data_IF_460056209389
#
_entry.id   IF_460056209389
#
_cell.length_a   1.000
_cell.length_b   1.000
_cell.length_c   1.000
_cell.angle_alpha   90.00
_cell.angle_beta   90.00
_cell.angle_gamma   90.00
#
_symmetry.space_group_name_H-M   'P 1'
#
loop_
_entity.id
_entity.type
_entity.pdbx_description
1 polymer ?
#
# COMPACT_ATOMS: atom_id res chain seq x y z
N UNK A 1 66.36 -37.04 -6.44
CA UNK A 1 65.54 -35.90 -6.83
C UNK A 1 64.88 -35.58 -6.14
N UNK A 2 64.28 -34.66 -5.61
CA UNK A 2 63.16 -34.46 -4.90
C UNK A 2 62.45 -33.31 -5.84
N UNK A 3 60.58 -33.50 -6.06
CA UNK A 3 59.76 -32.66 -6.74
C UNK A 3 58.90 -32.54 -5.53
N UNK A 4 58.64 -32.17 -4.76
CA UNK A 4 57.34 -31.11 -4.98
C UNK A 4 56.04 -30.89 -5.17
N UNK A 5 54.94 -31.22 -4.25
CA UNK A 5 53.84 -31.17 -3.83
C UNK A 5 52.53 -30.10 -5.12
N UNK A 6 51.70 -30.92 -5.63
CA UNK A 6 51.01 -29.72 -5.79
C UNK A 6 49.27 -30.30 -5.66
N UNK A 7 48.77 -29.86 -4.68
CA UNK A 7 47.80 -30.76 -3.93
C UNK A 7 46.37 -29.36 -4.62
N UNK A 8 45.44 -30.20 -5.48
CA UNK A 8 44.48 -29.30 -6.21
C UNK A 8 43.07 -29.29 -5.08
N UNK A 9 43.21 -28.60 -3.71
CA UNK A 9 42.10 -28.21 -3.41
C UNK A 9 40.96 -27.68 -3.97
N UNK A 10 39.96 -28.87 -4.59
CA UNK A 10 38.75 -27.76 -5.39
C UNK A 10 37.46 -26.99 -4.57
N UNK A 11 37.74 -25.74 -4.21
CA UNK A 11 36.91 -25.11 -3.46
C UNK A 11 35.76 -24.69 -4.30
N UNK A 12 34.61 -25.36 -3.69
CA UNK A 12 33.01 -25.20 -4.34
C UNK A 12 32.71 -23.99 -3.49
N UNK A 13 32.69 -23.08 -4.13
CA UNK A 13 32.13 -21.68 -3.95
C UNK A 13 30.70 -22.52 -4.06
N UNK A 14 29.88 -22.40 -2.75
CA UNK A 14 28.95 -23.00 -2.56
C UNK A 14 27.85 -21.37 -3.27
N UNK A 15 27.13 -21.12 -4.27
CA UNK A 15 26.17 -20.20 -4.45
C UNK A 15 25.26 -20.16 -3.41
N UNK A 16 25.71 -19.34 -2.27
CA UNK A 16 24.47 -19.31 -1.23
C UNK A 16 23.39 -17.91 -1.92
N UNK A 17 22.78 -18.10 -2.80
CA UNK A 17 21.66 -17.45 -3.22
C UNK A 17 20.88 -17.02 -2.07
N UNK A 18 20.50 -15.90 -2.32
CA UNK A 18 19.89 -15.35 -0.99
C UNK A 18 18.50 -15.41 -1.50
N UNK A 19 18.34 -16.61 -0.77
CA UNK A 19 16.47 -16.92 -0.68
C UNK A 19 15.81 -15.91 0.13
N UNK A 20 15.16 -14.90 -0.01
CA UNK A 20 14.30 -14.00 0.70
C UNK A 20 13.53 -14.99 1.94
N UNK A 21 13.51 -14.38 3.27
CA UNK A 21 13.08 -15.28 4.01
C UNK A 21 11.76 -15.56 3.42
N UNK A 22 11.24 -16.88 4.18
CA UNK A 22 10.07 -17.33 3.88
C UNK A 22 9.28 -16.17 4.75
N UNK A 23 7.79 -15.81 3.46
CA UNK A 23 6.49 -15.04 4.66
C UNK A 23 6.18 -15.50 5.79
N UNK A 24 6.52 -15.26 6.74
CA UNK A 24 5.84 -15.11 8.13
C UNK A 24 4.45 -15.70 8.04
N UNK A 25 4.30 -16.94 8.33
CA UNK A 25 3.22 -17.40 8.64
C UNK A 25 2.26 -17.46 10.07
N UNK A 26 2.80 -17.00 10.92
CA UNK A 26 2.10 -16.54 12.08
C UNK A 26 0.92 -16.15 12.41
N UNK A 27 -0.63 -16.22 12.88
CA UNK A 27 -1.75 -15.56 12.77
C UNK A 27 -1.30 -14.11 13.64
N UNK A 28 -2.27 -13.54 13.32
CA UNK A 28 -2.46 -12.27 14.32
C UNK A 28 -2.58 -13.13 16.27
N UNK A 29 -1.44 -12.25 16.76
CA UNK A 29 -1.52 -13.00 18.20
C UNK A 29 -3.26 -12.48 18.72
N UNK A 30 -3.13 -12.48 20.14
CA UNK A 30 -4.73 -12.71 20.74
C UNK A 30 -4.66 -11.14 21.13
N UNK A 31 -3.48 -10.29 21.04
CA UNK A 31 -3.35 -9.20 21.73
C UNK A 31 -3.89 -8.20 20.33
N UNK A 32 -3.12 -8.19 18.84
CA UNK A 32 -3.70 -8.23 17.94
C UNK A 32 -4.58 -8.22 17.48
N UNK A 33 -5.50 -9.64 17.65
CA UNK A 33 -7.21 -9.87 17.21
C UNK A 33 -7.65 -8.60 17.87
N UNK A 34 -7.60 -8.91 19.48
CA UNK A 34 -8.49 -7.84 20.16
C UNK A 34 -8.47 -6.51 19.83
N UNK A 35 -7.33 -6.21 19.16
CA UNK A 35 -7.04 -4.52 18.54
C UNK A 35 -8.02 -4.70 17.50
N UNK A 36 -7.49 -5.36 16.48
CA UNK A 36 -8.60 -5.48 14.99
C UNK A 36 -10.19 -5.43 15.70
N UNK A 37 -10.76 -5.97 16.50
CA UNK A 37 -11.80 -6.31 16.94
C UNK A 37 -12.27 -5.13 17.45
N UNK A 38 -11.57 -4.08 17.89
CA UNK A 38 -12.28 -3.27 18.47
C UNK A 38 -12.16 -1.72 17.56
N UNK A 39 -11.48 -1.93 16.47
CA UNK A 39 -11.85 -1.18 15.39
C UNK A 39 -13.38 -1.43 14.43
N UNK A 40 -14.28 -3.10 14.40
CA UNK A 40 -15.72 -3.22 14.14
C UNK A 40 -16.65 -3.00 15.51
N UNK A 41 -17.36 -2.21 14.54
CA UNK A 41 -17.69 -2.23 13.04
C UNK A 41 -17.50 -0.99 13.01
N UNK A 42 -16.31 -0.67 11.67
CA UNK A 42 -15.73 0.45 10.71
C UNK A 42 -15.88 0.02 9.36
N UNK A 43 -16.71 1.62 8.54
CA UNK A 43 -16.76 1.04 7.25
C UNK A 43 -15.40 0.86 6.05
N UNK A 44 -14.53 1.77 7.04
CA UNK A 44 -13.06 1.53 6.42
C UNK A 44 -12.16 1.38 7.67
N UNK A 45 -11.00 0.65 7.08
CA UNK A 45 -9.47 0.42 8.10
C UNK A 45 -8.19 0.78 7.29
N UNK A 46 -7.98 2.01 7.15
CA UNK A 46 -6.87 2.74 6.93
C UNK A 46 -5.14 1.97 7.74
N UNK A 47 -4.97 0.81 6.68
CA UNK A 47 -3.22 0.50 7.18
C UNK A 47 -2.77 1.46 7.01
N UNK A 48 -1.41 2.34 7.80
CA UNK A 48 -0.72 3.22 7.21
C UNK A 48 1.26 2.14 7.00
N UNK A 49 1.76 2.66 6.26
CA UNK A 49 3.39 1.65 6.80
C UNK A 49 4.21 2.49 6.15
N UNK A 50 5.53 2.12 6.31
CA UNK A 50 6.72 2.27 5.98
C UNK A 50 6.75 1.41 4.97
N UNK A 51 6.93 1.68 3.36
CA UNK A 51 6.92 0.69 2.72
C UNK A 51 8.36 -0.43 2.75
N UNK A 52 9.28 -0.12 3.43
CA UNK A 52 10.10 -1.04 3.36
C UNK A 52 10.25 -1.81 4.81
N UNK A 53 9.36 -1.43 5.78
CA UNK A 53 9.27 -2.70 6.99
C UNK A 53 8.44 -3.60 6.75
N UNK A 54 9.06 -4.80 6.48
CA UNK A 54 8.47 -6.02 6.47
C UNK A 54 7.22 -6.80 7.43
N UNK A 55 7.17 -6.04 8.83
CA UNK A 55 6.24 -6.55 9.81
C UNK A 55 5.07 -5.43 9.51
N UNK A 56 5.08 -4.20 8.83
CA UNK A 56 3.74 -3.78 8.59
C UNK A 56 2.95 -4.55 7.52
N UNK A 57 3.63 -5.45 6.34
CA UNK A 57 3.40 -5.65 5.34
C UNK A 57 2.90 -7.51 5.87
N UNK A 58 3.47 -7.97 6.90
CA UNK A 58 2.58 -9.26 7.96
C UNK A 58 1.61 -8.65 8.44
N UNK A 59 1.72 -7.63 9.18
CA UNK A 59 0.32 -7.23 9.85
C UNK A 59 -0.89 -6.67 8.60
N UNK A 60 -1.13 -6.26 7.40
CA UNK A 60 -1.66 -6.11 6.68
C UNK A 60 -2.39 -6.94 6.02
N UNK A 61 -1.25 -8.25 5.69
CA UNK A 61 -1.72 -9.59 5.15
C UNK A 61 -2.59 -10.05 5.93
N UNK A 62 -2.34 -10.15 7.22
CA UNK A 62 -3.22 -10.86 8.96
C UNK A 62 -4.31 -10.15 8.63
N UNK A 63 -4.71 -8.56 8.50
CA UNK A 63 -5.92 -8.10 8.98
C UNK A 63 -6.65 -8.45 7.48
N UNK A 64 -6.03 -8.19 6.58
CA UNK A 64 -7.07 -8.98 5.41
C UNK A 64 -7.39 -10.26 5.53
N UNK A 65 -6.24 -11.49 5.77
CA UNK A 65 -7.21 -12.49 6.13
C UNK A 65 -8.01 -12.36 7.05
N UNK A 66 -8.27 -11.89 8.20
CA UNK A 66 -8.65 -11.94 9.61
C UNK A 66 -10.52 -11.52 8.95
N UNK A 67 -10.55 -10.21 8.22
CA UNK A 67 -11.25 -9.82 7.45
C UNK A 67 -12.57 -10.48 6.52
N UNK A 68 -11.13 -10.84 5.83
CA UNK A 68 -12.17 -12.18 4.73
C UNK A 68 -12.58 -13.56 5.47
N UNK A 69 -11.92 -14.18 6.04
CA UNK A 69 -12.11 -15.19 6.73
C UNK A 69 -13.36 -14.98 7.22
N UNK A 70 -14.19 -13.85 8.19
CA UNK A 70 -15.00 -13.57 8.62
C UNK A 70 -15.96 -12.90 7.87
N UNK A 71 -15.95 -13.14 6.50
CA UNK A 71 -16.70 -12.21 5.51
C UNK A 71 -17.05 -10.76 5.71
N UNK A 72 -15.97 -10.53 6.48
CA UNK A 72 -16.53 -9.07 6.71
C UNK A 72 -15.59 -7.68 5.52
N UNK A 73 -14.58 -8.41 4.96
CA UNK A 73 -13.67 -7.38 4.15
C UNK A 73 -14.50 -7.09 2.81
N UNK A 74 -15.00 -5.96 2.64
CA UNK A 74 -15.60 -5.51 1.45
C UNK A 74 -15.11 -5.35 0.07
N UNK A 75 -13.88 -4.53 0.34
CA UNK A 75 -12.91 -5.07 -0.79
C UNK A 75 -11.28 -4.68 0.07
N UNK A 76 -10.21 -4.61 -0.94
CA UNK A 76 -8.91 -4.22 -0.29
C UNK A 76 -8.41 -3.03 -1.62
N UNK A 77 -8.44 -1.82 -0.78
CA UNK A 77 -7.86 -0.91 -1.68
C UNK A 77 -6.19 -0.58 -1.34
N UNK A 78 -5.35 -0.19 -2.75
CA UNK A 78 -4.22 0.00 -2.81
C UNK A 78 -3.72 1.58 -3.27
N UNK A 79 -2.70 1.87 -2.66
CA UNK A 79 -2.12 3.04 -2.92
C UNK A 79 -0.97 2.76 -4.09
N UNK A 80 -0.57 1.35 -4.11
CA UNK A 80 0.60 0.68 -5.10
C UNK A 80 -0.25 0.93 -6.50
N UNK A 81 -1.54 0.72 -6.91
CA UNK A 81 -2.12 1.01 -7.76
C UNK A 81 -2.97 2.01 -8.31
N UNK A 82 -3.20 2.36 -9.72
CA UNK A 82 -4.19 3.05 -10.08
C UNK A 82 -5.56 3.16 -10.17
N UNK A 83 -6.17 4.28 -9.26
CA UNK A 83 -7.44 4.14 -9.39
C UNK A 83 -8.23 3.78 -10.75
N UNK A 84 -9.48 3.24 -10.65
CA UNK A 84 -10.15 2.08 -12.29
C UNK A 84 -9.22 0.98 -12.41
N UNK A 85 -8.16 0.92 -11.59
CA UNK A 85 -7.45 -0.73 -11.84
C UNK A 85 -8.56 -1.71 -11.10
N UNK A 86 -8.52 -2.51 -11.37
CA UNK A 86 -9.65 -3.86 -10.16
C UNK A 86 -9.26 -5.08 -10.51
N UNK A 87 -9.14 -6.03 -9.49
CA UNK A 87 -9.83 -7.44 -9.98
C UNK A 87 -10.64 -7.93 -9.63
N UNK A 88 -12.01 -7.00 -9.77
CA UNK A 88 -13.17 -7.69 -9.87
C UNK A 88 -13.88 -8.44 -10.91
N UNK A 89 -13.08 -7.79 -11.84
CA UNK A 89 -13.43 -9.15 -12.98
C UNK A 89 -12.87 -10.51 -13.25
N UNK A 90 -12.13 -10.77 -12.26
CA UNK A 90 -11.38 -11.92 -12.32
C UNK A 90 -12.05 -13.05 -10.94
N UNK A 91 -12.34 -14.32 -11.65
CA UNK A 91 -12.03 -14.98 -10.72
C UNK A 91 -11.56 -15.67 -9.56
N UNK A 92 -11.54 -16.39 -8.04
CA UNK A 92 -11.13 -16.36 -6.94
C UNK A 92 -9.40 -17.42 -7.38
N UNK A 93 -10.13 -18.35 -8.32
CA UNK A 93 -8.47 -18.92 -8.99
C UNK A 93 -7.29 -17.98 -9.96
N UNK A 94 -7.90 -16.67 -10.34
CA UNK A 94 -7.12 -16.00 -10.90
C UNK A 94 -5.36 -15.95 -10.31
N UNK A 95 -4.39 -16.74 -11.07
CA UNK A 95 -2.84 -16.60 -11.20
C UNK A 95 -2.60 -15.02 -10.95
N UNK A 96 -1.09 -15.17 -10.21
CA UNK A 96 -0.50 -14.40 -10.23
C UNK A 96 -0.62 -12.97 -10.87
N UNK A 97 -0.32 -13.50 -11.96
CA UNK A 97 -0.10 -12.73 -13.14
C UNK A 97 -1.49 -11.79 -14.03
N UNK A 98 -2.52 -12.52 -13.68
CA UNK A 98 -3.60 -12.57 -14.28
C UNK A 98 -3.87 -11.10 -12.92
N UNK A 99 -3.69 -11.45 -11.96
CA UNK A 99 -3.86 -10.59 -10.64
C UNK A 99 -3.00 -9.01 -10.92
N UNK A 100 -1.80 -9.11 -11.29
CA UNK A 100 -1.06 -7.66 -11.60
C UNK A 100 -1.36 -7.26 -13.09
N UNK A 101 -1.90 -7.93 -13.77
CA UNK A 101 -2.22 -7.48 -14.84
C UNK A 101 -3.48 -7.17 -15.13
N UNK A 102 -4.33 -7.26 -14.23
CA UNK A 102 -5.91 -6.16 -14.10
C UNK A 102 -5.19 -5.03 -12.88
N UNK A 103 -4.36 -5.21 -12.04
CA UNK A 103 -3.65 -3.97 -11.59
C UNK A 103 -2.86 -3.04 -11.88
N UNK A 104 -2.33 -3.25 -13.37
CA UNK A 104 -1.18 -3.07 -13.76
C UNK A 104 0.21 -2.76 -13.06
N UNK A 105 0.29 -3.58 -12.31
CA UNK A 105 1.02 -3.18 -11.44
C UNK A 105 2.92 -3.11 -11.59
N UNK A 106 3.24 -2.34 -11.67
CA UNK A 106 4.83 -2.00 -11.11
C UNK A 106 5.50 -2.41 -10.62
N UNK A 107 6.20 -3.36 -11.09
CA UNK A 107 7.06 -4.55 -10.03
C UNK A 107 8.45 -3.59 -9.74
N UNK A 108 8.83 -2.49 -10.31
CA UNK A 108 10.03 -1.88 -10.56
C UNK A 108 9.74 -0.63 -8.95
N UNK A 109 8.62 0.09 -8.87
CA UNK A 109 8.12 0.88 -7.97
C UNK A 109 7.44 0.18 -6.38
N UNK A 110 6.65 -1.24 -6.87
CA UNK A 110 6.05 -1.76 -5.98
C UNK A 110 6.60 -3.78 -5.71
N UNK A 111 7.81 -3.92 -5.13
CA UNK A 111 7.86 -4.71 -5.76
C UNK A 111 6.99 -6.13 -5.16
N UNK A 112 6.48 -6.93 -6.06
CA UNK A 112 5.16 -7.84 -6.05
C UNK A 112 5.58 -8.85 -4.64
N UNK A 113 6.36 -9.53 -4.70
CA UNK A 113 6.91 -10.22 -3.07
C UNK A 113 6.71 -9.64 -2.08
N UNK A 114 6.60 -8.08 -1.78
CA UNK A 114 6.11 -7.40 -0.99
C UNK A 114 4.38 -7.55 -0.65
N UNK A 115 3.88 -7.39 -1.36
CA UNK A 115 2.36 -7.21 -1.30
C UNK A 115 1.24 -8.06 -1.65
N UNK A 116 1.84 -9.15 -2.99
CA UNK A 116 1.62 -10.73 -3.40
C UNK A 116 0.75 -11.39 -1.81
N UNK A 117 1.14 -11.23 -0.64
CA UNK A 117 0.41 -12.02 0.20
C UNK A 117 -0.95 -11.51 0.44
N UNK A 118 -0.84 -10.49 1.19
CA UNK A 118 -2.25 -9.59 1.24
C UNK A 118 -3.57 -9.34 -0.50
N UNK A 119 -2.81 -9.06 -1.39
CA UNK A 119 -3.32 -8.96 -2.16
C UNK A 119 -4.47 -10.49 -2.84
N UNK A 120 -3.15 -11.68 -2.73
CA UNK A 120 -3.95 -13.34 -3.33
C UNK A 120 -4.48 -13.25 -2.05
N UNK A 121 -4.51 -13.25 -0.66
CA UNK A 121 -5.48 -13.38 0.53
C UNK A 121 -6.69 -12.67 -0.06
N UNK A 122 -7.17 -11.48 -0.56
CA UNK A 122 -8.33 -11.04 -0.39
C UNK A 122 -9.16 -11.75 -2.08
N UNK A 123 -8.18 -11.44 -3.29
CA UNK A 123 -8.43 -12.48 -4.63
C UNK A 123 -8.88 -13.84 -4.28
N UNK A 124 -8.35 -14.39 -3.11
CA UNK A 124 -8.72 -15.77 -2.93
C UNK A 124 -10.09 -16.50 -2.41
N UNK A 125 -10.47 -14.96 -1.51
CA UNK A 125 -11.43 -14.96 -0.56
C UNK A 125 -12.48 -14.35 -1.54
N UNK A 126 -12.46 -14.15 -3.08
CA UNK A 126 -13.40 -13.58 -3.93
C UNK A 126 -14.09 -12.09 -3.47
N UNK A 127 -12.83 -11.38 -2.87
CA UNK A 127 -12.93 -9.92 -2.41
C UNK A 127 -11.91 -9.11 -3.55
N UNK A 128 -12.90 -8.11 -4.03
CA UNK A 128 -12.17 -7.32 -4.94
C UNK A 128 -10.74 -7.08 -4.49
N UNK A 129 -9.96 -6.58 -4.99
CA UNK A 129 -8.83 -5.75 -5.00
C UNK A 129 -8.82 -4.32 -5.83
N UNK A 130 -8.71 -3.14 -5.23
CA UNK A 130 -8.70 -1.93 -5.88
C UNK A 130 -7.99 -1.24 -5.82
N UNK A 131 -7.01 -0.45 -6.97
CA UNK A 131 -6.52 0.66 -7.33
C UNK A 131 -7.02 1.73 -6.63
N UNK A 132 -6.02 2.45 -6.01
CA UNK A 132 -6.80 3.55 -5.12
C UNK A 132 -5.97 5.00 -4.99
N UNK A 133 -5.03 4.77 -6.15
CA UNK A 133 -4.02 6.10 -6.46
C UNK A 133 -4.22 6.92 -7.60
N UNK A 134 -4.20 8.39 -7.39
CA UNK A 134 -4.08 9.05 -8.21
C UNK A 134 -3.49 8.78 -9.76
N UNK A 135 -4.19 8.16 -10.65
CA UNK A 135 -3.74 7.95 -11.86
C UNK A 135 -2.69 9.05 -12.83
N UNK A 136 -1.27 8.12 -13.08
CA UNK A 136 -0.13 8.99 -13.44
C UNK A 136 -0.60 10.52 -14.58
N UNK A 137 -1.47 9.76 -15.55
CA UNK A 137 -2.32 11.22 -16.55
C UNK A 137 -2.79 11.99 -15.90
N UNK A 138 -3.33 12.10 -14.98
CA UNK A 138 -3.94 13.16 -13.98
C UNK A 138 -3.02 14.20 -12.57
N UNK A 139 -1.50 13.66 -13.03
CA UNK A 139 -0.24 14.52 -12.10
C UNK A 139 -0.40 15.50 -12.78
N UNK A 140 -0.51 15.74 -13.82
CA UNK A 140 0.34 17.29 -14.23
C UNK A 140 -0.82 18.05 -14.22
N UNK A 141 -2.13 18.12 -14.38
CA UNK A 141 -3.19 18.47 -13.93
C UNK A 141 -3.56 18.92 -12.92
N UNK A 142 -3.35 17.89 -11.74
CA UNK A 142 -3.16 18.21 -9.90
C UNK A 142 -2.35 19.35 -9.89
N UNK A 143 -0.67 19.46 -10.40
CA UNK A 143 -0.15 20.14 -9.95
C UNK A 143 -0.49 21.86 -9.76
N UNK A 144 -1.15 21.63 -11.20
CA UNK A 144 -1.81 22.93 -11.48
C UNK A 144 -3.35 23.75 -10.73
N UNK A 145 -4.30 22.32 -10.47
CA UNK A 145 -5.19 23.02 -9.74
C UNK A 145 -5.10 23.18 -8.48
N UNK A 146 -5.20 24.99 -8.07
CA UNK A 146 -5.16 25.41 -7.13
C UNK A 146 -6.02 25.21 -6.14
N UNK A 147 -7.18 24.51 -6.91
CA UNK A 147 -8.64 24.37 -5.23
C UNK A 147 -8.16 23.32 -4.30
N UNK A 148 -7.18 22.28 -4.50
CA UNK A 148 -6.45 21.20 -3.93
C UNK A 148 -5.33 22.04 -2.49
N UNK A 149 -5.46 23.09 -2.42
CA UNK A 149 -5.09 24.11 -1.23
C UNK A 149 -6.02 24.45 -0.64
N UNK A 150 -7.22 24.40 -0.74
CA UNK A 150 -8.55 24.57 -0.08
C UNK A 150 -8.96 23.63 0.80
N UNK A 151 -8.56 22.21 0.07
CA UNK A 151 -9.23 21.09 0.71
C UNK A 151 -8.59 20.60 2.17
N UNK A 152 -7.21 21.46 2.49
CA UNK A 152 -6.82 21.09 3.94
C UNK A 152 -7.21 23.28 4.80
N UNK A 153 -7.39 22.79 6.03
CA UNK A 153 -7.07 24.02 6.83
C UNK A 153 -5.53 24.50 6.50
N UNK A 154 -5.59 25.95 6.69
CA UNK A 154 -4.21 26.53 6.51
C UNK A 154 -3.28 26.01 7.28
N UNK A 155 -3.41 25.67 8.70
CA UNK A 155 -2.46 24.67 9.30
C UNK A 155 -1.86 23.49 9.14
N UNK A 156 -3.16 22.34 8.15
CA UNK A 156 -2.94 21.07 7.83
C UNK A 156 -1.92 20.96 6.40
N UNK A 157 -2.27 22.09 5.59
CA UNK A 157 -1.70 22.81 4.35
C UNK A 157 -0.36 22.95 4.64
N UNK A 158 0.22 23.84 5.58
CA UNK A 158 1.56 24.31 5.65
C UNK A 158 2.07 22.93 6.43
N UNK A 159 1.39 22.01 7.40
CA UNK A 159 2.39 20.67 7.68
C UNK A 159 2.45 19.75 6.52
N UNK A 160 1.88 20.02 5.37
CA UNK A 160 2.00 18.98 4.57
C UNK A 160 2.84 19.26 3.72
N UNK A 161 2.71 20.61 3.12
CA UNK A 161 4.29 21.35 2.91
C UNK A 161 5.26 20.78 3.20
N UNK A 162 5.58 20.85 4.84
CA UNK A 162 6.47 20.37 5.73
C UNK A 162 6.71 19.21 5.38
N UNK A 163 6.29 18.29 5.20
CA UNK A 163 5.95 17.03 5.05
C UNK A 163 7.08 16.08 3.83
N UNK A 164 6.27 17.04 2.57
CA UNK A 164 6.80 17.44 1.50
C UNK A 164 8.50 17.82 1.23
N UNK A 165 8.87 18.79 1.90
CA UNK A 165 10.31 19.25 1.75
C UNK A 165 11.12 17.84 2.96
N UNK A 166 10.75 17.65 4.06
CA UNK A 166 11.29 16.52 4.65
C UNK A 166 11.53 15.35 3.23
N UNK A 167 10.61 15.02 2.95
CA UNK A 167 9.97 13.97 2.42
C UNK A 167 11.21 13.80 1.10
N UNK A 168 11.62 15.34 0.55
CA UNK A 168 12.62 14.96 -0.37
C UNK A 168 13.63 15.40 0.12
N UNK A 169 14.23 15.17 0.96
CA UNK A 169 15.22 15.69 2.02
C UNK A 169 15.62 17.10 2.22
N UNK A 170 15.09 17.76 1.88
CA UNK A 170 15.08 19.49 2.27
C UNK A 170 16.20 19.77 0.46
N UNK A 171 16.17 19.35 -0.38
CA UNK A 171 16.34 19.22 -1.42
C UNK A 171 15.55 20.19 -2.91
N UNK A 172 14.36 19.41 -2.49
CA UNK A 172 13.39 19.86 -3.69
C UNK A 172 13.26 21.78 -3.58
N UNK A 173 13.42 21.58 -4.86
CA UNK A 173 13.04 23.60 -5.14
C UNK A 173 11.85 24.24 -4.07
N UNK A 174 11.98 25.22 -3.92
CA UNK A 174 10.89 25.95 -2.83
C UNK A 174 10.08 26.29 -3.74
N UNK A 175 9.97 26.24 -5.06
CA UNK A 175 8.72 26.94 -6.38
C UNK A 175 8.37 25.53 -6.43
N UNK A 176 8.24 24.40 -6.11
CA UNK A 176 7.83 22.87 -6.52
C UNK A 176 7.20 22.50 -5.31
N UNK A 177 7.55 22.81 -3.93
CA UNK A 177 6.80 22.47 -2.97
C UNK A 177 5.55 22.64 -2.83
N UNK A 178 4.78 23.29 -3.50
CA UNK A 178 3.00 23.46 -3.70
C UNK A 178 2.66 23.12 -4.36
N UNK A 179 3.24 22.61 -5.68
CA UNK A 179 2.95 21.66 -6.92
C UNK A 179 2.93 20.24 -6.55
N UNK A 180 4.09 19.72 -5.49
CA UNK A 180 3.69 18.24 -4.87
C UNK A 180 3.32 18.22 -4.11
N UNK A 181 2.71 19.32 -3.86
CA UNK A 181 1.48 19.42 -1.74
C UNK A 181 0.28 19.08 -2.61
N UNK A 182 -0.52 19.87 -3.56
CA UNK A 182 -1.40 19.40 -4.89
C UNK A 182 -1.40 18.23 -5.18
N UNK A 183 -0.63 17.35 -5.97
CA UNK A 183 -0.31 16.30 -5.85
C UNK A 183 -0.71 15.30 -4.75
N UNK A 184 -0.16 15.46 -3.47
CA UNK A 184 0.06 14.34 -2.19
C UNK A 184 -2.14 14.76 -2.14
N UNK A 185 -2.46 15.97 -1.95
CA UNK A 185 -3.63 15.81 -1.66
C UNK A 185 -4.68 15.45 -2.34
N UNK A 186 -4.42 15.36 -4.08
CA UNK A 186 -4.99 14.68 -5.29
C UNK A 186 -4.70 13.51 -4.90
N UNK A 187 -3.82 12.57 -4.25
CA UNK A 187 -3.82 10.82 -4.27
C UNK A 187 -4.86 10.73 -2.99
N UNK A 188 -4.52 11.63 -1.75
CA UNK A 188 -5.22 11.81 -0.81
C UNK A 188 -6.75 11.78 -1.17
N UNK A 189 -7.20 12.03 -2.15
CA UNK A 189 -8.90 12.64 -2.29
C UNK A 189 -9.00 11.70 -3.48
N UNK A 190 -8.27 11.29 -4.05
CA UNK A 190 -8.58 10.09 -5.07
C UNK A 190 -8.88 8.52 -4.31
N UNK A 191 -7.92 8.28 -3.10
CA UNK A 191 -8.18 6.98 -2.16
C UNK A 191 -8.98 7.41 -1.38
N UNK A 192 -9.78 8.47 -0.62
CA UNK A 192 -10.66 8.48 -0.22
C UNK A 192 -11.85 8.40 -1.16
N UNK A 193 -11.87 8.73 -2.39
CA UNK A 193 -13.29 8.84 -3.25
C UNK A 193 -13.33 6.93 -4.00
N UNK A 194 -11.99 5.93 -3.89
CA UNK A 194 -11.94 5.18 -3.70
C UNK A 194 -12.50 4.42 -2.70
N UNK A 195 -12.38 4.89 -1.56
CA UNK A 195 -12.67 3.75 -0.26
C UNK A 195 -14.24 4.15 -0.19
N UNK A 196 -14.81 5.32 -0.41
CA UNK A 196 -16.39 5.85 -0.85
C UNK A 196 -17.29 5.20 -1.57
N UNK A 197 -16.46 4.60 -2.53
CA UNK A 197 -16.83 3.72 -3.63
C UNK A 197 -16.95 2.23 -3.54
N UNK A 198 -16.37 2.08 -2.33
CA UNK A 198 -16.50 0.48 -2.19
C UNK A 198 -16.96 -0.09 -1.19
N UNK A 199 -17.92 1.53 0.02
CA UNK A 199 -18.01 1.09 0.98
C UNK A 199 -19.33 0.00 0.99
N UNK A 200 -19.91 -1.15 1.81
CA UNK A 200 -20.80 -1.90 1.92
C UNK A 200 -21.54 -2.15 3.37
N UNK A 201 -22.84 -1.81 3.03
CA UNK A 201 -23.42 -1.81 4.53
C UNK A 201 -22.66 -3.18 5.64
N UNK A 202 -22.04 -2.89 7.02
CA UNK A 202 -22.06 -4.41 7.63
C UNK A 202 -20.35 -4.69 6.82
N UNK A 203 -19.70 -4.24 5.90
CA UNK A 203 -18.89 -4.45 5.67
C UNK A 203 -17.68 -3.60 5.53
N UNK A 204 -16.64 -3.84 6.01
CA UNK A 204 -15.18 -3.05 6.05
C UNK A 204 -14.49 -3.08 4.38
N UNK A 205 -13.92 -2.03 4.42
CA UNK A 205 -13.00 -1.84 2.85
C UNK A 205 -11.37 -1.64 4.07
N UNK A 206 -10.27 -2.00 3.28
CA UNK A 206 -9.00 -1.98 4.06
C UNK A 206 -8.22 -1.46 2.94
N UNK A 207 -7.74 -0.30 3.11
CA UNK A 207 -6.48 0.16 2.47
C UNK A 207 -5.26 0.19 2.90
N UNK A 208 -4.66 0.03 1.87
CA UNK A 208 -3.05 0.26 2.26
C UNK A 208 -2.33 1.06 1.78
N UNK A 209 -1.75 1.79 1.82
CA UNK A 209 -0.75 3.23 2.25
C UNK A 209 0.08 3.34 3.22
N UNK A 210 0.70 4.46 2.02
CA UNK A 210 1.98 4.75 3.03
C UNK A 210 1.46 6.05 4.40
N UNK A 211 2.16 5.62 5.29
CA UNK A 211 2.06 6.38 6.63
C UNK A 211 1.48 7.77 6.27
N UNK A 212 2.22 8.56 5.86
CA UNK A 212 1.52 10.12 5.38
C UNK A 212 0.19 9.93 5.53
N UNK A 213 -0.13 9.14 3.87
CA UNK A 213 -1.32 9.33 3.44
C UNK A 213 -2.68 9.11 4.62
N UNK A 214 -2.12 7.89 5.44
CA UNK A 214 -3.37 8.17 6.75
C UNK A 214 -3.30 8.63 7.66
N UNK A 215 -2.35 10.01 7.75
CA UNK A 215 -2.31 10.61 8.75
C UNK A 215 -3.51 11.50 9.08
N UNK A 216 -4.15 11.35 10.26
CA UNK A 216 -5.77 11.89 10.45
C UNK A 216 -6.15 13.32 10.47
N UNK A 217 -4.81 14.26 10.37
CA UNK A 217 -4.75 15.34 10.25
C UNK A 217 -4.40 16.22 8.82
N UNK A 218 -4.24 15.16 8.39
CA UNK A 218 -3.60 15.95 7.21
C UNK A 218 -3.90 14.66 5.67
N UNK A 219 -3.86 13.63 5.64
CA UNK A 219 -4.24 12.98 4.84
C UNK A 219 -5.74 12.10 4.06
N UNK A 220 -5.56 11.12 3.69
CA UNK A 220 -6.75 10.60 3.47
C UNK A 220 -8.44 10.84 4.32
N UNK A 221 -7.88 10.76 5.63
CA UNK A 221 -9.18 11.09 6.51
C UNK A 221 -9.79 12.48 6.27
N UNK A 222 -8.93 13.72 6.05
CA UNK A 222 -9.72 14.86 5.80
C UNK A 222 -10.47 14.90 4.66
N UNK A 223 -10.73 13.75 3.88
CA UNK A 223 -11.62 13.80 2.63
C UNK A 223 -12.30 12.78 2.77
N UNK A 224 -12.79 12.24 3.64
CA UNK A 224 -13.88 11.53 4.44
C UNK A 224 -14.52 12.28 4.95
N UNK A 225 -15.85 11.67 4.95
CA UNK A 225 -17.38 12.43 5.70
C UNK A 225 -17.17 12.54 7.24
N UNK A 226 -17.29 12.98 8.46
CA UNK A 226 -17.46 12.77 9.64
C UNK A 226 -18.30 11.89 10.11
#
# INVERSE_FOLDING_TARGET
>A
MRFRHFGLVALILGLQGCAAPAPDKRPLDPFQTRQLNQLLPADAILLGEQHDAPDHQRIQRLVVESLAHQHLLAALALEMASAGQSTEPLDRAADENQVRAALQWDNKVWPWATYRPAIMAAVRAGVPVLGANLPSARLRDAMRNAEFDRLLTGPALKAQQQNIRRGHCELLPESQISPMTRIQIARDAAMAETLIKAARPGKTVVLLAGSGHVERALGIPQHLAP
#
